data_IF_964490042822
#
_entry.id   IF_964490042822
#
_cell.length_a   1.000
_cell.length_b   1.000
_cell.length_c   1.000
_cell.angle_alpha   90.00
_cell.angle_beta   90.00
_cell.angle_gamma   90.00
#
_symmetry.space_group_name_H-M   'P 1'
#
loop_
_entity.id
_entity.type
_entity.pdbx_description
1 polymer ?
#
# COMPACT_ATOMS: atom_id res chain seq x y z
N UNK A 1 -15.99 -23.98 7.95
CA UNK A 1 -15.44 -24.19 6.44
C UNK A 1 -15.43 -22.69 5.84
N UNK A 2 -15.42 -21.72 6.18
CA UNK A 2 -15.62 -20.65 5.63
C UNK A 2 -13.36 -20.08 6.39
N UNK A 3 -13.43 -20.29 7.78
CA UNK A 3 -11.81 -20.42 8.22
C UNK A 3 -10.85 -21.08 7.68
N UNK A 4 -11.50 -22.68 6.85
CA UNK A 4 -10.69 -23.77 6.45
C UNK A 4 -10.18 -22.78 4.92
N UNK A 5 -10.79 -22.06 4.25
CA UNK A 5 -10.71 -21.41 2.57
C UNK A 5 -9.76 -20.56 2.96
N UNK A 6 -9.86 -19.59 3.98
CA UNK A 6 -8.68 -18.29 4.37
C UNK A 6 -7.49 -19.21 4.85
N UNK A 7 -7.54 -20.26 5.62
CA UNK A 7 -6.53 -20.89 6.02
C UNK A 7 -5.82 -21.51 4.59
N UNK A 8 -6.86 -21.90 3.91
CA UNK A 8 -5.67 -23.17 2.75
C UNK A 8 -5.33 -21.72 1.52
N UNK A 9 -5.92 -21.02 1.44
CA UNK A 9 -5.77 -19.69 0.21
C UNK A 9 -4.30 -19.66 0.81
N UNK A 10 -4.30 -19.25 2.27
CA UNK A 10 -3.24 -18.31 2.87
C UNK A 10 -1.84 -18.94 2.94
N UNK A 11 -1.84 -20.66 3.57
CA UNK A 11 -1.26 -21.49 3.15
C UNK A 11 -0.43 -21.56 1.59
N UNK A 12 -1.37 -21.76 0.96
CA UNK A 12 -1.37 -21.81 -0.77
C UNK A 12 -0.28 -20.34 -0.98
N UNK A 13 -0.87 -19.26 -0.69
CA UNK A 13 0.08 -18.01 -1.23
C UNK A 13 1.73 -18.05 -0.49
N UNK A 14 1.66 -18.46 0.78
CA UNK A 14 2.76 -18.43 1.37
C UNK A 14 3.84 -19.45 0.66
N UNK A 15 3.03 -20.62 0.25
CA UNK A 15 4.13 -22.28 -0.48
C UNK A 15 4.21 -21.00 -1.79
N UNK A 16 3.69 -20.06 -2.57
CA UNK A 16 3.58 -20.20 -3.82
C UNK A 16 4.78 -19.25 -3.97
N UNK A 17 6.17 -19.54 -5.20
CA UNK A 17 7.23 -19.20 -5.76
C UNK A 17 7.07 -17.78 -6.01
N UNK A 18 5.64 -17.01 -6.42
CA UNK A 18 5.58 -15.46 -6.16
C UNK A 18 5.82 -15.31 -5.10
N UNK A 19 5.32 -15.77 -3.46
CA UNK A 19 5.71 -15.15 -2.65
C UNK A 19 6.93 -14.77 -2.38
N UNK A 20 7.52 -15.54 -2.67
CA UNK A 20 9.10 -16.12 -2.50
C UNK A 20 9.66 -15.08 -3.43
N UNK A 21 9.68 -14.79 -4.19
CA UNK A 21 10.43 -13.49 -5.04
C UNK A 21 9.74 -12.47 -5.02
N UNK A 22 8.75 -12.14 -3.85
CA UNK A 22 8.43 -10.82 -3.33
C UNK A 22 9.13 -10.70 -1.99
N UNK A 23 9.20 -11.72 -1.46
CA UNK A 23 9.70 -11.79 -0.51
C UNK A 23 11.16 -11.73 0.07
N UNK A 24 12.08 -12.18 -1.04
CA UNK A 24 13.45 -11.83 -1.77
C UNK A 24 13.60 -10.35 -2.02
N UNK A 25 13.33 -9.88 -2.61
CA UNK A 25 12.50 -8.29 -3.21
C UNK A 25 12.57 -7.22 -1.95
N UNK A 26 11.76 -7.62 -0.96
CA UNK A 26 11.51 -6.97 0.09
C UNK A 26 12.47 -7.20 0.92
N UNK A 27 13.39 -7.55 1.15
CA UNK A 27 14.88 -8.50 1.73
C UNK A 27 15.80 -7.44 1.08
N UNK A 28 16.06 -7.47 -0.19
CA UNK A 28 17.26 -6.50 -0.85
C UNK A 28 16.68 -5.15 -0.82
N UNK A 29 15.52 -4.73 -0.73
CA UNK A 29 15.12 -3.11 -1.32
C UNK A 29 14.69 -2.80 0.42
N UNK A 30 14.20 -3.63 1.28
CA UNK A 30 15.01 -3.01 2.63
C UNK A 30 16.07 -3.00 3.32
N UNK A 31 17.35 -3.81 2.92
CA UNK A 31 18.87 -3.44 3.05
C UNK A 31 19.19 -2.16 2.70
N UNK A 32 18.75 -1.93 1.16
CA UNK A 32 19.36 -0.34 -0.01
C UNK A 32 18.38 0.33 0.80
N UNK A 33 17.67 0.33 1.25
CA UNK A 33 17.33 1.77 1.96
C UNK A 33 17.07 1.98 2.94
N UNK A 34 17.50 0.67 3.79
CA UNK A 34 17.96 1.14 5.50
C UNK A 34 19.36 1.67 5.53
N UNK A 35 20.38 1.35 4.48
CA UNK A 35 21.51 1.40 4.45
C UNK A 35 21.74 2.48 4.33
N UNK A 36 20.94 3.19 3.39
CA UNK A 36 21.30 4.76 2.96
C UNK A 36 20.50 5.79 4.16
N UNK A 37 20.03 5.43 5.53
CA UNK A 37 19.57 5.78 6.67
C UNK A 37 20.64 5.60 7.58
N UNK A 38 21.66 5.02 7.47
CA UNK A 38 23.02 4.55 8.69
C UNK A 38 23.40 6.30 8.86
N UNK A 39 23.38 6.00 10.29
CA UNK A 39 23.82 7.28 11.14
C UNK A 39 22.53 8.14 11.43
N UNK A 40 21.37 7.65 10.84
CA UNK A 40 20.48 8.47 11.54
C UNK A 40 19.51 7.65 12.91
N UNK A 41 18.64 8.37 13.79
CA UNK A 41 17.86 7.72 14.59
C UNK A 41 16.69 6.87 14.13
N UNK A 42 16.44 5.65 14.74
CA UNK A 42 15.19 4.68 14.20
C UNK A 42 14.31 5.39 13.95
N UNK A 43 13.98 6.07 14.41
CA UNK A 43 12.41 6.96 14.32
C UNK A 43 12.30 7.74 13.31
N UNK A 44 13.48 8.77 12.79
CA UNK A 44 13.46 8.84 11.59
C UNK A 44 14.30 7.97 10.64
N UNK A 45 14.73 7.26 10.69
CA UNK A 45 14.57 6.05 9.85
C UNK A 45 13.92 5.56 9.29
N UNK A 46 13.12 5.06 10.15
CA UNK A 46 11.62 4.16 9.76
C UNK A 46 11.05 4.93 8.97
N UNK A 47 11.01 6.51 9.44
CA UNK A 47 9.81 7.32 8.51
C UNK A 47 10.36 7.80 6.97
N UNK A 48 12.15 7.89 7.18
CA UNK A 48 12.06 7.98 5.60
C UNK A 48 12.32 6.72 4.44
N UNK A 49 12.62 5.69 5.75
CA UNK A 49 12.11 4.45 4.46
C UNK A 49 10.97 4.03 3.88
N UNK A 50 9.79 4.31 4.74
CA UNK A 50 8.61 4.39 4.60
C UNK A 50 7.68 5.51 3.68
N UNK A 51 8.77 6.71 3.64
CA UNK A 51 8.60 7.45 2.61
C UNK A 51 9.71 7.54 1.09
N UNK A 52 10.50 6.16 0.98
CA UNK A 52 11.37 6.79 0.42
C UNK A 52 10.76 5.72 -1.07
N UNK A 53 10.59 7.02 -2.30
CA UNK A 53 9.78 6.77 -3.45
C UNK A 53 10.21 5.20 -4.59
N UNK A 54 11.32 5.16 -4.42
CA UNK A 54 12.32 3.84 -4.86
C UNK A 54 11.86 2.80 -3.90
N UNK A 55 11.65 2.65 -2.48
CA UNK A 55 11.04 1.17 -1.78
C UNK A 55 9.94 1.49 -2.30
N UNK A 56 8.34 2.76 -2.20
CA UNK A 56 7.72 2.41 -2.60
C UNK A 56 6.72 2.08 -3.89
N UNK A 57 8.08 2.27 -5.24
CA UNK A 57 7.53 2.24 -6.18
C UNK A 57 7.87 0.99 -6.92
N UNK A 58 8.79 0.90 -6.49
CA UNK A 58 9.70 -0.78 -6.80
C UNK A 58 9.77 -2.25 -5.67
N UNK A 59 9.15 -2.07 -5.06
CA UNK A 59 8.90 -2.89 -3.85
C UNK A 59 7.46 -2.92 -3.61
N UNK A 60 6.86 -2.30 -2.80
CA UNK A 60 6.03 -2.29 -2.07
C UNK A 60 4.54 -2.03 -3.37
N UNK A 61 4.61 -0.98 -4.21
CA UNK A 61 3.29 -0.91 -4.89
C UNK A 61 2.97 -1.90 -5.92
N UNK A 62 4.15 -2.47 -6.60
CA UNK A 62 3.56 -4.27 -7.30
C UNK A 62 3.90 -5.15 -6.37
N UNK A 63 4.26 -5.46 -4.66
CA UNK A 63 3.75 -6.75 -3.80
C UNK A 63 2.00 -6.26 -3.75
N UNK A 64 1.97 -5.14 -3.75
CA UNK A 64 0.25 -4.94 -3.44
C UNK A 64 -0.64 -5.46 -4.37
N UNK A 65 -0.07 -5.25 -5.27
CA UNK A 65 -0.98 -5.20 -6.93
C UNK A 65 -0.83 -7.04 -7.06
N UNK A 66 0.35 -7.69 -6.96
CA UNK A 66 0.40 -8.89 -6.98
C UNK A 66 -0.37 -9.88 -6.33
N UNK A 67 -0.61 -9.33 -4.66
CA UNK A 67 -1.46 -9.94 -3.74
C UNK A 67 -3.01 -9.45 -4.05
N UNK A 68 -2.84 -8.80 -4.39
CA UNK A 68 -4.43 -8.34 -4.92
C UNK A 68 -4.86 -9.26 -6.00
N UNK A 69 -4.22 -9.27 -7.32
CA UNK A 69 -4.47 -10.08 -8.29
C UNK A 69 -4.37 -11.64 -7.78
N UNK A 70 -3.62 -11.98 -6.86
CA UNK A 70 -3.49 -13.56 -6.62
C UNK A 70 -4.86 -13.96 -5.85
N UNK A 71 -5.23 -12.91 -4.90
CA UNK A 71 -6.39 -13.30 -4.27
C UNK A 71 -7.46 -13.57 -5.23
N UNK A 72 -7.27 -12.35 -5.89
CA UNK A 72 -9.40 -12.56 -7.29
C UNK A 72 -8.64 -13.79 -8.09
N UNK A 73 -7.88 -14.01 -8.19
CA UNK A 73 -7.30 -15.23 -9.15
C UNK A 73 -7.66 -16.65 -8.23
N UNK A 74 -7.31 -16.39 -6.86
CA UNK A 74 -8.10 -18.05 -5.86
C UNK A 74 -9.93 -17.67 -5.88
N UNK A 75 -9.70 -16.66 -5.83
CA UNK A 75 -11.87 -16.43 -5.63
C UNK A 75 -12.32 -16.64 -6.64
N UNK A 76 -11.62 -16.69 -7.79
CA UNK A 76 -12.32 -17.04 -9.42
C UNK A 76 -12.27 -18.46 -9.16
N UNK A 77 -10.95 -19.28 -8.84
CA UNK A 77 -11.18 -20.38 -9.31
C UNK A 77 -11.95 -21.23 -8.20
N UNK A 78 -12.49 -20.85 -7.25
CA UNK A 78 -13.15 -21.66 -5.91
C UNK A 78 -14.75 -21.52 -6.73
N UNK A 79 -15.60 -22.56 -7.73
CA UNK A 79 -16.95 -22.26 -7.94
C UNK A 79 -17.41 -22.99 -6.72
N UNK A 80 -16.89 -23.69 -6.14
CA UNK A 80 -17.64 -23.82 -5.00
C UNK A 80 -17.64 -22.51 -3.71
N UNK A 81 -17.23 -21.62 -3.78
CA UNK A 81 -17.38 -20.47 -3.01
C UNK A 81 -18.25 -19.65 -3.52
N UNK A 82 -17.79 -19.41 -4.92
CA UNK A 82 -18.96 -18.15 -5.63
C UNK A 82 -19.98 -18.70 -5.92
N UNK A 83 -20.61 -19.73 -6.36
CA UNK A 83 -22.10 -20.73 -6.05
C UNK A 83 -23.12 -20.30 -4.34
N UNK A 84 -21.99 -20.07 -3.61
CA UNK A 84 -22.66 -20.13 -2.13
C UNK A 84 -22.56 -18.56 -2.13
N UNK A 85 -22.54 -17.49 -2.98
CA UNK A 85 -22.99 -16.29 -2.83
C UNK A 85 -23.70 -15.70 -3.45
N UNK A 86 -25.37 -15.55 -2.50
CA UNK A 86 -26.71 -15.54 -3.24
C UNK A 86 -26.52 -14.24 -3.82
N UNK A 87 -25.37 -12.86 -3.58
CA UNK A 87 -25.56 -11.95 -4.45
C UNK A 87 -24.09 -10.98 -4.85
N UNK A 88 -23.85 -10.85 -5.87
CA UNK A 88 -22.33 -10.23 -6.02
C UNK A 88 -22.13 -9.38 -5.53
N UNK A 89 -23.31 -8.94 -4.56
CA UNK A 89 -22.66 -7.71 -3.43
C UNK A 89 -21.91 -8.05 -2.29
N UNK A 90 -22.80 -9.14 -1.92
CA UNK A 90 -21.73 -9.91 -0.91
C UNK A 90 -20.85 -10.84 -1.33
N UNK A 91 -20.38 -11.47 -2.78
CA UNK A 91 -19.11 -12.13 -3.22
C UNK A 91 -17.95 -10.76 -2.97
N UNK A 92 -18.65 -9.42 -3.92
CA UNK A 92 -17.26 -8.70 -4.19
C UNK A 92 -16.82 -7.93 -2.26
N UNK A 93 -17.76 -7.46 -1.38
CA UNK A 93 -17.61 -7.52 -0.07
C UNK A 93 -16.92 -8.64 0.62
N UNK A 94 -16.72 -9.97 0.41
CA UNK A 94 -16.14 -11.06 0.80
C UNK A 94 -14.35 -11.01 0.56
N UNK A 95 -14.56 -10.56 -0.97
CA UNK A 95 -13.32 -10.59 -1.61
C UNK A 95 -12.55 -9.73 -1.14
N UNK A 96 -12.84 -7.95 -0.91
CA UNK A 96 -12.33 -7.10 -0.37
C UNK A 96 -11.94 -7.50 0.93
N UNK A 97 -12.79 -7.73 1.92
CA UNK A 97 -12.59 -8.36 3.11
C UNK A 97 -10.96 -9.49 3.04
N UNK A 98 -10.82 -10.57 2.04
CA UNK A 98 -9.65 -10.82 1.86
C UNK A 98 -8.22 -9.79 1.48
N UNK A 99 -8.87 -9.41 0.66
CA UNK A 99 -7.19 -8.41 0.10
C UNK A 99 -7.06 -7.37 1.21
N UNK A 100 -7.92 -7.25 1.79
CA UNK A 100 -7.99 -6.45 3.42
C UNK A 100 -6.83 -6.76 4.12
N UNK A 101 -7.53 -8.32 4.49
CA UNK A 101 -6.73 -9.12 5.05
C UNK A 101 -4.95 -10.09 4.86
N UNK A 102 -5.50 -9.95 3.81
CA UNK A 102 -4.36 -10.66 2.97
C UNK A 102 -3.07 -9.55 2.85
N UNK A 103 -3.69 -8.13 2.30
CA UNK A 103 -2.73 -6.52 2.76
C UNK A 103 -2.32 -6.43 3.86
N UNK A 104 -3.00 -6.33 4.93
CA UNK A 104 -2.84 -5.99 6.70
C UNK A 104 -1.59 -7.08 6.85
N UNK A 105 -1.54 -8.36 6.50
CA UNK A 105 -0.18 -9.21 6.42
C UNK A 105 0.53 -9.10 5.72
N UNK A 106 0.70 -8.61 5.05
CA UNK A 106 2.33 -8.23 4.18
C UNK A 106 2.76 -6.90 5.04
N UNK A 107 1.86 -6.13 4.96
CA UNK A 107 2.27 -4.51 5.74
C UNK A 107 3.03 -5.12 7.05
N UNK A 108 2.31 -5.88 7.79
CA UNK A 108 2.91 -6.17 8.92
C UNK A 108 4.22 -7.12 8.36
N UNK A 109 3.97 -8.19 7.39
CA UNK A 109 5.33 -8.57 7.34
C UNK A 109 6.83 -7.92 6.79
N UNK A 110 6.24 -6.55 5.50
CA UNK A 110 6.99 -5.47 5.54
C UNK A 110 7.37 -4.74 6.72
N UNK A 111 7.19 -4.35 7.21
CA UNK A 111 7.43 -3.45 8.51
C UNK A 111 8.34 -4.52 9.99
N UNK A 112 8.26 -5.60 10.36
CA UNK A 112 8.80 -6.60 10.51
C UNK A 112 10.29 -6.33 9.92
N UNK A 113 10.32 -6.67 8.33
CA UNK A 113 11.74 -6.89 7.81
C UNK A 113 12.34 -5.58 7.70
N UNK A 114 11.86 -4.45 7.41
CA UNK A 114 12.12 -3.09 8.12
C UNK A 114 13.16 -3.34 9.25
N UNK A 115 12.33 -3.32 10.24
CA UNK A 115 12.68 -3.35 11.37
C UNK A 115 14.02 -4.24 12.02
N UNK A 116 13.78 -4.90 11.76
CA UNK A 116 14.99 -6.49 11.54
C UNK A 116 16.45 -6.05 10.81
N UNK A 117 16.08 -5.40 9.63
CA UNK A 117 17.57 -5.05 8.72
C UNK A 117 17.85 -3.44 9.70
N UNK A 118 16.67 -2.51 9.76
CA UNK A 118 17.80 -1.30 11.18
C UNK A 118 17.98 -1.51 12.16
N UNK A 119 17.68 -3.15 13.23
CA UNK A 119 18.30 -3.37 13.99
C UNK A 119 20.16 -4.13 14.20
N UNK A 120 20.16 -4.16 12.69
CA UNK A 120 20.83 -5.21 12.02
C UNK A 120 22.47 -4.00 11.52
N UNK A 121 21.76 -2.83 10.71
CA UNK A 121 22.51 -1.98 9.65
C UNK A 121 23.05 -0.73 11.29
N UNK A 122 21.83 -0.44 11.49
CA UNK A 122 21.82 0.93 12.34
C UNK A 122 22.48 0.73 14.06
N UNK A 123 23.77 1.66 14.14
CA UNK A 123 24.20 1.63 15.05
C UNK A 123 23.36 2.77 16.30
N UNK A 124 22.56 3.18 15.51
CA UNK A 124 21.97 4.55 16.12
C UNK A 124 20.73 3.90 17.41
N UNK A 125 20.80 4.65 18.38
CA UNK A 125 20.00 4.17 19.28
C UNK A 125 18.43 4.92 19.06
N UNK A 126 17.64 4.82 19.82
CA UNK A 126 16.13 5.02 20.23
C UNK A 126 16.68 6.69 20.66
N UNK A 127 16.42 7.70 20.02
CA UNK A 127 16.30 8.97 20.17
C UNK A 127 15.04 9.60 20.14
N UNK A 128 14.22 10.44 21.10
CA UNK A 128 13.65 11.17 21.10
C UNK A 128 14.21 12.77 21.05
N UNK A 129 13.07 13.72 19.88
CA UNK A 129 13.62 14.79 19.76
C UNK A 129 12.45 15.37 19.10
N UNK A 130 12.35 16.76 19.44
CA UNK A 130 11.15 17.76 18.37
C UNK A 130 11.98 18.19 17.27
N UNK A 131 11.26 17.76 16.07
CA UNK A 131 12.16 18.35 14.75
C UNK A 131 11.31 19.66 14.33
N UNK A 132 12.48 20.76 14.36
CA UNK A 132 12.11 21.79 14.65
C UNK A 132 11.21 22.18 12.89
N UNK A 133 11.78 21.23 11.82
CA UNK A 133 11.21 21.40 10.47
C UNK A 133 9.51 20.93 10.48
N UNK A 134 9.62 19.75 10.79
CA UNK A 134 7.94 19.38 10.77
C UNK A 134 7.52 19.24 11.86
N UNK A 135 7.64 20.17 13.13
CA UNK A 135 6.82 21.21 13.73
C UNK A 135 6.39 19.74 15.03
N UNK A 136 7.07 18.64 15.18
CA UNK A 136 6.53 17.36 16.15
C UNK A 136 7.77 16.61 16.68
N UNK A 137 7.24 15.74 17.53
CA UNK A 137 8.51 14.86 17.77
C UNK A 137 8.46 13.51 16.78
N UNK A 138 9.84 13.46 16.78
CA UNK A 138 10.00 12.37 15.81
C UNK A 138 9.30 10.97 15.76
N UNK A 139 9.18 10.55 16.75
CA UNK A 139 8.80 9.39 16.86
C UNK A 139 6.79 9.51 16.45
N UNK A 140 5.90 10.43 16.98
CA UNK A 140 4.82 11.26 16.90
C UNK A 140 5.05 10.83 14.91
N UNK A 141 6.06 11.64 14.28
CA UNK A 141 5.82 11.52 13.18
C UNK A 141 5.81 10.16 12.24
N UNK A 142 6.71 9.28 12.87
CA UNK A 142 7.00 7.94 12.75
C UNK A 142 5.83 7.25 12.55
N UNK A 143 4.96 7.04 13.42
CA UNK A 143 3.52 6.81 13.82
C UNK A 143 2.86 6.90 13.04
N UNK A 144 2.44 8.14 12.52
CA UNK A 144 1.54 8.87 11.29
C UNK A 144 2.30 8.42 9.49
N UNK A 145 3.57 8.67 9.81
CA UNK A 145 4.01 8.04 8.07
C UNK A 145 3.93 6.84 8.38
N UNK A 146 3.61 5.46 9.21
CA UNK A 146 2.96 3.82 8.95
C UNK A 146 1.93 4.17 9.20
N UNK A 147 0.88 4.87 10.19
CA UNK A 147 -0.43 4.94 9.66
C UNK A 147 -0.91 5.91 8.49
N UNK A 148 -0.31 6.31 7.64
CA UNK A 148 -1.26 7.13 6.82
C UNK A 148 -0.67 5.99 5.39
N UNK A 149 0.63 5.59 5.50
CA UNK A 149 1.05 4.04 4.77
C UNK A 149 0.58 3.52 4.67
N UNK A 150 0.11 2.37 5.69
CA UNK A 150 -1.38 1.52 5.89
C UNK A 150 -2.45 1.71 5.26
N UNK A 151 -3.20 2.94 5.55
CA UNK A 151 -4.55 3.07 5.06
C UNK A 151 -4.46 3.67 3.20
N UNK A 152 -3.61 4.14 2.60
CA UNK A 152 -3.32 4.55 1.12
C UNK A 152 -3.02 2.33 0.56
N UNK A 153 -2.54 2.04 1.39
CA UNK A 153 -1.90 -0.04 0.85
C UNK A 153 -3.30 -0.56 0.76
N UNK A 154 -4.05 -0.12 1.81
CA UNK A 154 -5.26 -0.88 1.75
C UNK A 154 -6.14 -0.39 0.40
N UNK A 155 -6.09 1.57 0.56
CA UNK A 155 -7.46 2.18 -0.11
C UNK A 155 -6.76 1.38 -1.94
N UNK A 156 -5.58 1.60 -2.05
CA UNK A 156 -4.82 1.42 -3.76
C UNK A 156 -5.19 -0.24 -4.08
N UNK A 157 -5.80 -1.12 -2.77
CA UNK A 157 -5.75 -2.55 -3.07
C UNK A 157 -6.86 -2.82 -3.20
N UNK A 158 -8.29 -1.49 -2.76
CA UNK A 158 -9.02 -1.98 -3.06
C UNK A 158 -9.85 -1.68 -4.12
N UNK A 159 -9.60 -0.56 -4.48
CA UNK A 159 -9.54 -0.13 -5.82
C UNK A 159 -9.03 -1.06 -7.28
N UNK A 160 -7.91 -1.73 -7.10
CA UNK A 160 -7.11 -2.89 -7.53
C UNK A 160 -8.13 -3.67 -7.86
N UNK A 161 -8.77 -4.17 -6.79
CA UNK A 161 -9.61 -5.36 -6.72
C UNK A 161 -10.93 -4.88 -7.27
N UNK A 162 -11.24 -3.71 -7.52
CA UNK A 162 -12.94 -3.63 -7.92
C UNK A 162 -11.93 -3.08 -9.56
N UNK A 163 -11.37 -2.98 -9.96
CA UNK A 163 -10.66 -2.21 -11.23
C UNK A 163 -10.40 -3.64 -12.06
N UNK A 164 -9.76 -5.01 -11.59
CA UNK A 164 -9.43 -6.22 -11.71
C UNK A 164 -10.83 -6.58 -12.05
N UNK A 165 -11.93 -6.71 -11.22
CA UNK A 165 -12.82 -7.86 -11.51
C UNK A 165 -14.05 -6.99 -12.58
N UNK A 166 -14.04 -5.50 -12.75
CA UNK A 166 -14.59 -4.82 -13.70
C UNK A 166 -14.11 -4.71 -15.29
N UNK A 167 -12.61 -4.44 -15.11
CA UNK A 167 -12.16 -4.05 -16.48
C UNK A 167 -11.27 -5.51 -16.57
N UNK A 168 -10.71 -5.12 -17.81
CA UNK A 168 -9.38 -6.60 -18.59
C UNK A 168 -8.43 -6.29 -17.19
N UNK A 169 -8.31 -7.53 -16.41
CA UNK A 169 -7.05 -7.51 -16.06
C UNK A 169 -5.46 -7.01 -16.45
N UNK A 170 -5.57 -7.15 -17.09
CA UNK A 170 -4.31 -6.97 -18.33
C UNK A 170 -4.05 -5.55 -18.59
N UNK A 171 -4.77 -4.63 -18.61
CA UNK A 171 -5.22 -3.68 -18.91
C UNK A 171 -4.57 -2.71 -17.40
N UNK A 172 -5.60 -3.32 -16.49
CA UNK A 172 -5.50 -2.65 -15.31
C UNK A 172 -4.06 -2.86 -14.44
N UNK A 173 -3.26 -4.23 -14.73
CA UNK A 173 -1.92 -4.42 -14.44
C UNK A 173 -0.81 -3.21 -14.98
N UNK A 174 -1.42 -3.33 -16.46
CA UNK A 174 0.10 -2.23 -17.36
C UNK A 174 -1.03 -0.46 -16.39
N UNK A 175 -1.62 0.06 -16.13
CA UNK A 175 -1.83 0.98 -15.95
C UNK A 175 -1.41 1.56 -14.32
N UNK A 176 -1.28 -0.03 -13.41
CA UNK A 176 -0.79 0.01 -12.34
C UNK A 176 1.07 0.37 -12.62
N UNK A 177 1.37 0.11 -13.14
CA UNK A 177 3.02 -0.28 -13.31
C UNK A 177 3.25 1.51 -14.34
N UNK A 178 2.04 2.14 -15.42
CA UNK A 178 2.39 3.19 -15.39
C UNK A 178 2.58 3.80 -14.42
N UNK A 179 1.54 4.08 -13.45
CA UNK A 179 1.24 4.96 -11.85
C UNK A 179 2.31 4.66 -10.93
N UNK A 180 3.39 3.72 -10.78
CA UNK A 180 4.80 3.34 -10.36
C UNK A 180 6.03 4.06 -10.98
N UNK A 181 5.80 3.59 -12.29
CA UNK A 181 6.71 4.87 -13.01
C UNK A 181 6.67 6.16 -12.77
N UNK A 182 5.44 6.88 -13.06
CA UNK A 182 5.29 8.06 -12.47
C UNK A 182 5.43 8.34 -10.68
N UNK A 183 5.52 7.04 -10.18
CA UNK A 183 5.56 7.41 -8.50
C UNK A 183 7.14 7.68 -8.52
N UNK A 184 7.72 6.89 -8.84
CA UNK A 184 9.39 6.82 -9.25
C UNK A 184 10.12 8.14 -9.75
N UNK A 185 9.57 8.81 -10.67
CA UNK A 185 10.01 9.35 -11.55
C UNK A 185 9.75 10.72 -10.57
N UNK A 186 8.70 10.60 -9.70
CA UNK A 186 8.23 12.27 -9.23
C UNK A 186 8.84 12.08 -7.91
N UNK A 187 8.99 11.07 -7.30
CA UNK A 187 9.90 11.31 -5.90
C UNK A 187 11.47 11.77 -6.25
N UNK A 188 11.85 12.00 -7.68
CA UNK A 188 13.11 11.93 -8.33
C UNK A 188 13.04 13.58 -8.51
N UNK A 189 11.97 14.03 -8.83
CA UNK A 189 12.02 15.34 -8.89
C UNK A 189 10.73 16.27 -8.25
N UNK A 190 10.82 16.55 -7.29
CA UNK A 190 10.37 17.23 -6.32
C UNK A 190 9.27 18.64 -6.76
N UNK A 191 10.25 19.33 -7.66
CA UNK A 191 10.01 20.83 -8.20
C UNK A 191 9.24 21.03 -9.52
N UNK A 192 8.81 19.50 -9.88
CA UNK A 192 7.99 19.13 -11.42
C UNK A 192 6.56 18.67 -11.07
N UNK A 193 5.69 18.96 -10.55
CA UNK A 193 4.74 18.30 -10.45
C UNK A 193 3.52 19.50 -9.75
N UNK A 194 2.95 19.78 -10.57
CA UNK A 194 1.92 21.23 -9.99
C UNK A 194 1.53 20.96 -8.72
N UNK A 195 1.41 22.15 -7.83
CA UNK A 195 0.60 21.93 -6.68
C UNK A 195 -0.38 23.17 -7.29
N UNK A 196 -1.32 23.31 -6.53
CA UNK A 196 -2.36 24.00 -6.52
C UNK A 196 -2.57 24.53 -4.84
N UNK A 197 -2.16 25.71 -4.33
CA UNK A 197 -2.31 26.11 -3.29
C UNK A 197 -1.26 25.41 -2.31
N UNK A 198 -0.14 25.16 -2.98
CA UNK A 198 0.49 24.29 -1.86
C UNK A 198 0.01 22.68 -1.71
N UNK A 199 -1.34 22.71 -2.10
CA UNK A 199 -1.30 20.55 -2.31
C UNK A 199 -1.12 19.99 -3.65
N UNK A 200 -0.45 18.60 -3.25
CA UNK A 200 0.07 18.39 -4.55
C UNK A 200 -1.23 17.53 -5.27
N UNK A 201 -0.95 17.82 -6.86
CA UNK A 201 -2.37 17.07 -7.10
C UNK A 201 -2.23 15.64 -7.30
N UNK A 202 -0.94 15.05 -7.23
CA UNK A 202 -0.38 13.69 -7.63
C UNK A 202 -0.61 13.25 -6.24
N UNK A 203 -0.98 11.90 -6.66
CA UNK A 203 -1.32 10.36 -5.63
C UNK A 203 0.05 10.00 -4.74
N UNK A 204 0.80 9.62 -5.78
CA UNK A 204 2.28 9.62 -5.14
C UNK A 204 3.15 10.61 -4.39
N UNK A 205 2.82 12.05 -4.57
CA UNK A 205 3.00 12.74 -3.63
C UNK A 205 3.05 12.74 -2.04
N UNK A 206 1.91 11.68 -1.89
CA UNK A 206 1.41 11.39 -0.51
C UNK A 206 1.85 10.09 0.36
N UNK A 207 2.39 9.43 -0.65
CA UNK A 207 3.03 7.92 -0.29
C UNK A 207 4.30 8.56 -0.25
N UNK A 208 5.07 9.52 -0.69
CA UNK A 208 6.30 10.00 0.06
C UNK A 208 6.69 10.58 0.95
N UNK A 209 7.46 10.75 1.69
CA UNK A 209 7.65 11.91 3.20
C UNK A 209 8.19 12.92 2.95
N UNK A 210 8.02 14.01 3.57
CA UNK A 210 9.50 14.88 4.02
C UNK A 210 9.45 16.16 2.81
N UNK A 211 9.14 16.62 1.92
CA UNK A 211 8.96 17.83 0.82
C UNK A 211 8.38 18.62 0.71
N UNK A 212 6.75 18.46 0.63
CA UNK A 212 5.39 19.68 0.64
C UNK A 212 5.10 19.74 1.29
N UNK A 213 4.86 19.72 2.39
CA UNK A 213 4.19 20.34 3.17
C UNK A 213 4.73 20.96 4.46
N UNK A 214 4.23 22.41 4.44
CA UNK A 214 5.36 23.03 5.33
C UNK A 214 5.10 22.91 6.82
N UNK A 215 4.30 21.89 7.28
CA UNK A 215 4.10 21.64 9.22
C UNK A 215 3.54 20.24 8.99
N UNK A 216 3.55 19.59 9.80
CA UNK A 216 3.15 18.82 10.54
C UNK A 216 1.23 18.31 10.18
N UNK A 217 0.82 19.46 10.51
CA UNK A 217 -0.39 19.77 10.58
C UNK A 217 -1.03 19.92 9.10
N UNK A 218 -0.31 20.16 8.47
CA UNK A 218 -0.64 20.44 6.70
C UNK A 218 -0.96 19.10 6.08
N UNK A 219 0.31 18.46 6.64
CA UNK A 219 0.57 16.99 5.93
C UNK A 219 -0.91 16.26 7.01
N UNK A 220 -1.02 16.40 7.68
CA UNK A 220 -2.07 15.66 8.51
C UNK A 220 -3.28 16.18 7.89
N UNK A 221 -3.60 17.23 7.41
CA UNK A 221 -4.87 17.75 6.42
C UNK A 221 -5.18 17.03 5.33
N UNK A 222 -3.54 17.58 4.68
CA UNK A 222 -4.17 17.17 3.16
C UNK A 222 -3.87 15.84 2.52
N UNK A 223 -3.26 14.58 3.66
CA UNK A 223 -3.25 13.21 3.40
C UNK A 223 -4.37 13.04 3.88
N UNK A 224 -5.16 13.58 5.16
CA UNK A 224 -6.85 13.37 5.24
C UNK A 224 -8.00 13.45 4.18
N UNK A 225 -7.38 14.43 3.49
CA UNK A 225 -8.39 14.87 2.35
C UNK A 225 -7.77 14.17 1.20
N UNK A 226 -6.88 13.51 0.87
CA UNK A 226 -6.66 12.60 0.18
C UNK A 226 -7.20 10.89 0.51
N UNK A 227 -7.21 10.41 1.34
CA UNK A 227 -8.01 9.13 1.40
C UNK A 227 -9.22 9.18 1.77
N UNK A 228 -10.02 10.71 1.54
CA UNK A 228 -11.48 10.65 1.44
C UNK A 228 -12.00 10.35 0.33
N UNK A 229 -10.77 11.38 -0.43
CA UNK A 229 -10.96 11.22 -2.04
C UNK A 229 -10.81 9.69 -2.19
N UNK A 230 -10.00 9.00 -1.90
CA UNK A 230 -9.67 7.95 -2.17
C UNK A 230 -11.11 6.79 -1.87
N UNK A 231 -11.41 7.11 -0.65
CA UNK A 231 -12.92 6.00 -0.04
C UNK A 231 -13.85 6.61 -1.21
N UNK A 232 -13.91 8.08 -1.47
CA UNK A 232 -15.57 8.28 -2.00
C UNK A 232 -15.12 7.51 -3.96
N UNK A 233 -14.04 7.32 -4.24
CA UNK A 233 -13.42 6.42 -5.52
C UNK A 233 -13.91 4.99 -5.29
N UNK A 234 -13.56 4.35 -4.30
CA UNK A 234 -13.69 2.76 -3.70
C UNK A 234 -16.00 2.66 -4.02
N UNK A 235 -16.22 4.13 -3.20
CA UNK A 235 -17.67 3.89 -2.68
C UNK A 235 -18.19 4.23 -4.75
N UNK A 236 -17.44 5.12 -5.18
CA UNK A 236 -18.76 5.17 -6.55
C UNK A 236 -18.10 3.91 -7.93
N UNK A 237 -16.70 3.12 -7.54
CA UNK A 237 -16.52 2.00 -8.23
C UNK A 237 -17.53 0.90 -7.70
N UNK A 238 -17.84 0.97 -6.23
CA UNK A 238 -18.36 -0.18 -5.98
C UNK A 238 -20.03 -0.02 -6.31
N UNK A 239 -20.67 0.86 -6.15
CA UNK A 239 -21.60 1.18 -6.76
C UNK A 239 -22.13 1.24 -8.00
N UNK A 240 -21.04 1.84 -9.15
CA UNK A 240 -20.57 1.26 -10.88
C UNK A 240 -20.82 -0.08 -10.92
N UNK A 241 -19.97 -1.22 -10.09
CA UNK A 241 -20.09 -2.39 -9.99
C UNK A 241 -21.39 -2.80 -9.44
N UNK A 242 -22.03 -2.70 -8.95
CA UNK A 242 -23.53 -3.32 -8.16
C UNK A 242 -24.75 -2.71 -9.02
N UNK A 243 -24.52 -1.85 -10.23
CA UNK A 243 -25.32 -1.47 -11.06
C UNK A 243 -25.28 -2.36 -12.61
N UNK A 244 -23.71 -2.48 -12.61
CA UNK A 244 -23.83 -3.33 -13.80
C UNK A 244 -23.64 -4.38 -14.24
N UNK A 245 -23.46 -5.25 -13.02
CA UNK A 245 -23.29 -6.49 -12.90
C UNK A 245 -24.58 -7.57 -12.15
N UNK A 246 -26.17 -6.98 -12.38
CA UNK A 246 -27.21 -7.61 -11.52
C UNK A 246 -26.94 -9.13 -11.49
N UNK A 247 -26.73 -10.43 -12.43
CA UNK A 247 -26.81 -11.28 -12.27
C UNK A 247 -25.20 -12.30 -12.57
N UNK A 248 -25.14 -13.25 -12.19
CA UNK A 248 -24.27 -14.38 -11.90
C UNK A 248 -24.48 -14.82 -13.29
N UNK A 249 -23.32 -14.92 -14.22
CA UNK A 249 -22.97 -16.09 -15.19
C UNK A 249 -22.01 -17.13 -14.63
#
# INVERSE_FOLDING_TARGET
MKNSFLKNSFISFLNSLMFKCILFLLIIMSYLVVSNCKGTDIFSSLSLVFGNHIFIALCILPMFLFITNYVCTIFDKNIYSIVRFETKEKYYMELIKNVIFFTSVIFLVTLMMVIIVENIINDYGYHVFYDDIVHCYNYVYMIFVIVKFYLFSVLISVINTLLIKSFNSKIIIVLNFILYAFVFYVGSFTSLVGTINGIPIFIGNYLISGTFFETFLNEVFANGMMIFILLLVCFILFRYIKKRKRDID
#
